data_IF_147664649969
#
_entry.id   IF_147664649969
#
_cell.length_a   1.000
_cell.length_b   1.000
_cell.length_c   1.000
_cell.angle_alpha   90.00
_cell.angle_beta   90.00
_cell.angle_gamma   90.00
#
_symmetry.space_group_name_H-M   'P 1'
#
loop_
_entity.id
_entity.type
_entity.pdbx_description
1 polymer ?
#
# COMPACT_ATOMS: atom_id res chain seq x y z
N UNK A 1 6.04 6.66 13.85
CA UNK A 1 6.63 6.36 12.74
C UNK A 1 5.60 6.84 11.76
N UNK A 2 5.38 7.49 10.76
CA UNK A 2 4.62 7.67 9.75
C UNK A 2 3.81 6.05 8.94
N UNK A 3 4.84 5.18 8.60
CA UNK A 3 4.39 4.11 8.14
C UNK A 3 3.61 2.98 9.07
N UNK A 4 2.85 3.62 10.05
CA UNK A 4 2.40 2.36 10.37
C UNK A 4 1.21 3.16 11.50
N UNK A 5 1.23 4.79 10.44
CA UNK A 5 0.32 5.65 10.98
C UNK A 5 -1.58 4.85 11.24
N UNK A 6 -1.76 4.54 10.16
CA UNK A 6 -3.59 3.66 10.29
C UNK A 6 -3.37 2.68 11.76
N UNK A 7 -2.46 2.20 11.97
CA UNK A 7 -2.65 1.42 13.58
C UNK A 7 -2.39 2.38 14.83
N UNK A 8 -1.47 3.02 14.70
CA UNK A 8 -1.19 3.71 15.90
C UNK A 8 -1.85 4.74 16.36
N UNK A 9 -2.80 5.51 15.32
CA UNK A 9 -3.22 6.54 15.29
C UNK A 9 -4.44 6.72 14.56
N UNK A 10 -5.39 5.61 15.15
CA UNK A 10 -6.76 5.16 13.89
C UNK A 10 -7.78 6.42 13.56
N UNK A 11 -7.66 7.89 14.81
CA UNK A 11 -8.72 8.80 14.21
C UNK A 11 -7.85 9.65 13.83
N UNK A 12 -6.41 9.66 13.43
CA UNK A 12 -5.87 10.63 12.20
C UNK A 12 -6.47 11.14 11.42
N UNK A 13 -6.36 12.41 10.01
CA UNK A 13 -6.55 12.69 9.39
C UNK A 13 -5.92 11.67 7.90
N UNK A 14 -4.48 11.22 8.62
CA UNK A 14 -4.20 10.31 7.37
C UNK A 14 -4.74 9.00 7.40
N UNK A 15 -4.72 8.44 9.10
CA UNK A 15 -5.73 7.01 8.99
C UNK A 15 -7.14 7.20 8.20
N UNK A 16 -7.67 8.19 8.28
CA UNK A 16 -9.31 8.40 7.28
C UNK A 16 -9.06 8.50 5.73
N UNK A 17 -7.74 8.73 4.85
CA UNK A 17 -7.18 8.74 3.94
C UNK A 17 -7.34 7.43 3.95
N UNK A 18 -6.31 6.81 4.12
CA UNK A 18 -6.24 5.31 3.77
C UNK A 18 -7.51 4.45 4.11
N UNK A 19 -8.83 4.82 5.06
CA UNK A 19 -10.17 4.56 5.18
C UNK A 19 -10.56 4.28 3.64
N UNK A 20 -10.85 5.84 3.31
CA UNK A 20 -11.35 6.31 2.05
C UNK A 20 -10.78 5.21 0.64
N UNK A 21 -9.55 4.91 0.74
CA UNK A 21 -8.86 4.14 -0.55
C UNK A 21 -8.93 3.17 -0.28
N UNK A 22 -9.09 2.37 1.03
CA UNK A 22 -9.74 1.23 0.94
C UNK A 22 -11.39 0.92 0.42
N UNK A 23 -11.98 2.14 1.21
CA UNK A 23 -13.41 1.71 0.33
C UNK A 23 -13.51 2.21 -1.35
N UNK A 24 -12.69 2.80 -2.02
CA UNK A 24 -12.15 3.01 -3.18
C UNK A 24 -11.81 1.48 -3.66
N UNK A 25 -11.28 0.94 -2.98
CA UNK A 25 -10.84 -0.40 -3.49
C UNK A 25 -11.65 -1.34 -3.48
N UNK A 26 -11.98 -1.24 -2.43
CA UNK A 26 -13.78 -2.24 -2.66
C UNK A 26 -14.79 -1.97 -3.24
N UNK A 27 -14.89 -1.05 -3.93
CA UNK A 27 -15.65 -0.86 -5.02
C UNK A 27 -15.03 -0.57 -6.27
N UNK A 28 -14.08 -0.89 -6.81
CA UNK A 28 -12.90 -1.06 -7.53
C UNK A 28 -13.63 -2.41 -8.71
N UNK A 29 -13.75 -3.09 -8.53
CA UNK A 29 -15.01 -4.39 -9.24
C UNK A 29 -16.23 -4.78 -8.79
N UNK A 30 -17.26 -5.32 -9.74
CA UNK A 30 -18.22 -5.89 -9.30
C UNK A 30 -17.88 -7.23 -7.93
N UNK A 31 -16.97 -8.00 -7.92
CA UNK A 31 -16.48 -8.94 -6.41
C UNK A 31 -15.93 -8.09 -5.71
N UNK A 32 -15.62 -6.62 -5.36
CA UNK A 32 -15.13 -6.16 -4.19
C UNK A 32 -13.83 -5.69 -4.60
N UNK A 33 -12.81 -5.48 -3.62
CA UNK A 33 -11.21 -5.14 -3.68
C UNK A 33 -10.43 -6.73 -4.36
N UNK A 34 -9.76 -5.98 -5.83
CA UNK A 34 -8.99 -7.43 -5.67
C UNK A 34 -8.18 -8.13 -4.59
N UNK A 35 -8.21 -9.22 -4.74
CA UNK A 35 -7.69 -10.15 -3.70
C UNK A 35 -6.13 -10.22 -3.51
N UNK A 36 -5.65 -9.46 -5.07
CA UNK A 36 -4.07 -9.49 -4.27
C UNK A 36 -3.84 -8.54 -5.59
N UNK A 37 -3.18 -7.61 -5.01
CA UNK A 37 -2.32 -6.49 -5.49
C UNK A 37 -1.02 -6.11 -4.96
N UNK A 38 -0.76 -5.40 -5.77
CA UNK A 38 0.94 -4.36 -5.81
C UNK A 38 0.71 -2.94 -6.01
N UNK A 39 1.41 -2.50 -5.06
CA UNK A 39 1.58 -1.21 -5.14
C UNK A 39 3.53 -1.08 -5.31
N UNK A 40 3.20 0.07 -6.75
CA UNK A 40 4.62 0.42 -7.06
C UNK A 40 4.68 1.65 -7.43
N UNK A 41 5.74 2.14 -7.74
CA UNK A 41 6.21 3.78 -7.68
C UNK A 41 6.69 4.10 -9.42
N UNK A 42 6.82 5.53 -9.44
CA UNK A 42 7.24 5.73 -10.36
C UNK A 42 9.06 5.88 -10.13
N UNK A 43 9.81 6.14 -8.94
CA UNK A 43 10.87 6.30 -8.70
C UNK A 43 11.15 5.94 -7.27
N UNK A 44 12.05 5.79 -6.86
CA UNK A 44 12.30 5.37 -5.58
C UNK A 44 11.80 6.34 -4.04
N UNK A 45 11.32 6.41 -2.94
CA UNK A 45 11.07 7.49 -2.19
C UNK A 45 9.89 8.48 -2.48
N UNK A 46 8.76 7.81 -3.36
CA UNK A 46 7.17 8.34 -3.49
C UNK A 46 6.42 7.89 -2.05
N UNK A 47 6.73 6.67 -1.00
CA UNK A 47 6.17 6.89 -0.24
C UNK A 47 5.25 4.99 -0.89
N UNK A 48 5.52 4.40 -1.41
CA UNK A 48 5.22 3.11 -2.27
C UNK A 48 5.17 2.24 -0.69
N UNK A 49 5.90 2.26 -0.19
CA UNK A 49 6.02 1.13 1.09
C UNK A 49 5.16 1.57 2.36
N UNK A 50 5.05 2.89 2.34
CA UNK A 50 4.32 3.11 3.43
C UNK A 50 2.60 3.55 3.11
N UNK A 51 2.31 3.23 1.83
CA UNK A 51 0.92 3.61 1.42
C UNK A 51 0.94 2.11 1.02
N UNK A 52 1.53 1.21 0.78
CA UNK A 52 1.43 -0.51 1.12
C UNK A 52 0.59 -1.01 2.70
N UNK A 53 1.77 -0.92 3.07
CA UNK A 53 1.46 -0.97 4.66
C UNK A 53 0.53 -0.44 5.22
N UNK A 54 0.05 0.81 5.34
CA UNK A 54 -1.31 1.18 6.00
C UNK A 54 -2.32 0.79 5.18
N UNK A 55 -2.28 0.41 4.20
CA UNK A 55 -3.53 0.10 3.41
C UNK A 55 -3.68 -1.79 3.57
N UNK A 56 -2.35 -2.80 4.11
CA UNK A 56 -2.92 -3.75 4.57
C UNK A 56 -3.28 -3.59 5.94
N UNK A 57 -2.32 -2.47 6.62
CA UNK A 57 -2.97 -2.59 8.14
C UNK A 57 -5.06 -2.53 7.88
N UNK A 58 -5.14 -1.20 6.84
CA UNK A 58 -6.34 -0.83 7.04
C UNK A 58 -7.72 -1.93 6.73
N UNK A 59 -6.78 -3.06 5.85
CA UNK A 59 -7.98 -4.60 5.38
C UNK A 59 -8.04 -4.77 6.95
N UNK A 60 -6.77 -5.42 7.67
CA UNK A 60 -7.08 -5.80 9.22
C UNK A 60 -7.72 -5.78 9.59
N UNK A 61 -8.52 -4.40 10.10
CA UNK A 61 -9.27 -3.70 10.96
C UNK A 61 -10.68 -4.18 10.38
N UNK A 62 -10.76 -4.62 9.56
CA UNK A 62 -12.24 -4.86 8.95
C UNK A 62 -12.48 -6.67 9.14
N UNK A 63 -11.78 -7.56 9.89
CA UNK A 63 -11.67 -8.79 10.13
C UNK A 63 -10.83 -9.13 9.10
N UNK A 64 -10.16 -8.71 8.18
CA UNK A 64 -9.76 -9.76 7.30
C UNK A 64 -8.66 -10.11 7.98
N UNK A 65 -7.67 -11.40 6.76
CA UNK A 65 -6.37 -12.00 7.23
C UNK A 65 -5.70 -11.13 5.94
N UNK A 66 -4.70 -10.59 6.15
CA UNK A 66 -4.14 -10.00 5.33
C UNK A 66 -2.28 -10.49 5.32
N UNK A 67 -1.69 -10.64 4.20
CA UNK A 67 -0.67 -10.87 3.69
C UNK A 67 -0.13 -9.88 3.11
N UNK A 68 0.97 -9.14 3.82
CA UNK A 68 2.11 -8.07 2.97
C UNK A 68 3.16 -9.08 2.44
N UNK A 69 3.99 -8.83 1.61
CA UNK A 69 4.47 -9.28 0.89
C UNK A 69 6.14 -8.36 0.23
N UNK A 70 6.70 -8.41 0.71
CA UNK A 70 8.12 -7.05 0.64
C UNK A 70 8.65 -7.83 -1.10
N UNK A 71 8.38 -7.99 -2.45
CA UNK A 71 9.47 -8.13 -3.37
C UNK A 71 10.52 -6.76 -4.07
N UNK A 72 10.26 -5.73 -3.50
CA UNK A 72 11.49 -4.95 -3.38
C UNK A 72 12.63 -5.73 -2.78
N UNK A 73 13.20 -6.95 -3.47
CA UNK A 73 14.42 -8.05 -3.26
C UNK A 73 15.56 -6.58 -3.48
N UNK A 74 15.92 -5.45 -3.84
CA UNK A 74 16.89 -4.83 -4.14
C UNK A 74 17.14 -3.91 -2.89
N UNK A 75 16.22 -3.32 -2.31
CA UNK A 75 16.05 -2.20 -0.88
C UNK A 75 14.59 -2.84 0.06
N UNK A 76 14.79 -4.08 0.79
CA UNK A 76 13.69 -4.26 1.26
C UNK A 76 13.87 -3.59 2.65
N UNK A 77 12.20 -3.05 2.75
CA UNK A 77 12.53 -2.07 4.23
C UNK A 77 11.14 -3.05 4.86
N UNK A 78 10.34 -3.75 4.49
CA UNK A 78 9.40 -4.25 5.38
C UNK A 78 9.74 -4.78 6.84
N UNK A 79 10.95 -5.78 6.78
CA UNK A 79 11.94 -5.87 7.64
C UNK A 79 12.21 -4.71 8.95
N UNK A 80 12.46 -3.94 8.80
CA UNK A 80 12.79 -2.14 9.39
C UNK A 80 11.50 -2.38 10.01
N UNK A 81 10.59 -1.95 8.97
CA UNK A 81 9.11 -1.25 9.70
C UNK A 81 8.85 -1.90 10.73
N UNK A 82 8.70 -3.23 10.35
CA UNK A 82 7.54 -4.22 11.39
C UNK A 82 8.79 -4.73 12.74
N UNK A 83 10.13 -4.63 12.41
CA UNK A 83 11.19 -5.23 13.49
C UNK A 83 11.06 -6.46 13.51
N UNK A 84 11.15 -7.40 12.12
CA UNK A 84 10.78 -8.48 11.57
C UNK A 84 12.34 -8.92 11.01
N UNK A 85 12.47 -9.86 11.16
CA UNK A 85 14.08 -11.30 11.01
C UNK A 85 13.56 -10.99 9.08
N UNK A 86 14.84 -10.84 8.76
CA UNK A 86 15.26 -10.65 7.33
C UNK A 86 16.28 -11.80 7.12
N UNK A 87 16.76 -12.81 7.80
CA UNK A 87 17.25 -14.21 7.99
C UNK A 87 16.65 -14.63 6.62
N UNK A 88 15.73 -14.86 6.23
CA UNK A 88 14.89 -16.09 5.40
C UNK A 88 13.45 -15.34 5.27
N UNK A 89 12.94 -15.12 3.68
CA UNK A 89 12.31 -14.34 3.17
C UNK A 89 11.62 -14.80 2.14
N UNK A 90 10.90 -14.22 1.20
CA UNK A 90 10.50 -14.13 -0.24
C UNK A 90 11.80 -14.83 -1.14
N UNK A 91 12.83 -14.40 -1.16
CA UNK A 91 14.06 -14.85 -1.60
C UNK A 91 14.59 -16.43 -1.46
N UNK A 92 14.35 -16.91 -0.31
CA UNK A 92 14.43 -18.19 0.20
C UNK A 92 13.46 -19.32 -0.44
N UNK A 93 12.41 -18.14 -0.11
CA UNK A 93 11.52 -19.14 -1.15
C UNK A 93 11.47 -19.49 -2.62
N UNK A 94 11.61 -18.41 -3.54
CA UNK A 94 11.51 -17.94 -4.57
C UNK A 94 13.11 -19.23 -5.25
N UNK A 95 14.10 -18.94 -4.31
CA UNK A 95 15.46 -20.34 -4.64
C UNK A 95 15.51 -21.66 -4.38
N UNK A 96 13.99 -21.66 -3.61
CA UNK A 96 13.35 -23.65 -3.25
C UNK A 96 14.51 -23.84 -1.86
N UNK A 97 14.69 -23.46 -1.01
CA UNK A 97 15.12 -23.15 0.01
C UNK A 97 14.61 -23.22 1.42
N UNK A 98 13.71 -22.68 1.17
CA UNK A 98 12.26 -22.51 2.19
C UNK A 98 10.84 -22.44 1.43
N UNK A 99 10.16 -23.01 2.57
CA UNK A 99 8.41 -23.07 2.28
C UNK A 99 7.46 -21.94 2.37
N UNK A 100 6.77 -21.83 1.91
CA UNK A 100 6.08 -20.29 2.32
C UNK A 100 5.41 -20.05 3.52
N UNK A 101 5.61 -21.25 4.71
CA UNK A 101 5.01 -21.07 5.66
C UNK A 101 5.95 -20.80 6.82
N UNK A 102 7.32 -21.34 6.39
CA UNK A 102 8.15 -20.96 7.24
C UNK A 102 8.99 -19.97 7.30
N UNK A 103 8.63 -18.75 5.79
CA UNK A 103 8.97 -17.16 5.72
C UNK A 103 8.00 -16.32 5.73
N UNK A 104 6.72 -16.86 6.18
CA UNK A 104 5.56 -15.95 6.83
C UNK A 104 5.28 -15.83 8.59
N UNK A 105 5.55 -15.12 8.59
CA UNK A 105 5.17 -14.59 9.98
C UNK A 105 4.43 -13.55 10.54
N UNK A 106 4.10 -13.88 11.52
CA UNK A 106 2.89 -13.06 11.99
C UNK A 106 3.48 -11.43 12.81
N UNK A 107 3.20 -10.67 12.70
CA UNK A 107 3.42 -9.00 13.53
C UNK A 107 2.42 -8.89 14.37
N UNK A 108 2.86 -8.00 14.78
CA UNK A 108 1.98 -7.43 16.45
C UNK A 108 0.43 -6.89 16.14
N UNK A 109 -0.04 -6.38 15.28
CA UNK A 109 -0.95 -6.09 14.37
C UNK A 109 -2.13 -7.37 13.86
N UNK A 110 -3.07 -7.83 14.56
CA UNK A 110 -3.83 -8.86 14.51
C UNK A 110 -4.50 -8.86 12.95
N UNK A 111 -4.96 -10.05 12.52
CA UNK A 111 -4.35 -10.15 10.74
C UNK A 111 -3.65 -9.66 10.17
N UNK A 112 -2.52 -9.23 10.26
CA UNK A 112 -1.42 -8.97 9.58
C UNK A 112 -0.39 -9.97 9.66
N UNK A 113 0.09 -10.63 8.91
CA UNK A 113 0.97 -11.26 8.38
C UNK A 113 1.96 -10.83 7.49
N UNK A 114 3.03 -11.24 7.48
CA UNK A 114 4.36 -10.39 6.89
C UNK A 114 5.56 -11.82 6.15
N UNK A 115 5.72 -11.19 4.81
CA UNK A 115 6.74 -12.21 4.54
C UNK A 115 7.71 -11.08 3.77
N UNK A 116 8.67 -11.11 4.60
CA UNK A 116 10.38 -9.85 3.95
C UNK A 116 10.68 -10.92 2.76
N UNK A 117 11.51 -9.66 2.22
CA UNK A 117 12.30 -9.67 0.97
C UNK A 117 13.30 -11.34 1.24
N UNK A 118 13.87 -11.55 2.93
CA UNK A 118 15.22 -12.05 2.51
C UNK A 118 16.24 -11.58 1.84
N UNK A 119 17.77 -12.75 2.37
CA UNK A 119 18.82 -11.95 1.37
C UNK A 119 18.68 -11.39 0.12
N UNK A 120 19.31 -10.51 -0.09
CA UNK A 120 19.23 -9.81 -1.30
C UNK A 120 19.85 -10.43 -2.48
N UNK A 121 19.21 -10.98 -3.11
CA UNK A 121 19.73 -11.84 -4.71
C UNK A 121 20.92 -10.87 -5.02
N UNK A 122 21.60 -12.34 -6.13
CA UNK A 122 22.58 -11.28 -7.35
C UNK A 122 21.27 -10.61 -8.28
N UNK A 123 20.53 -11.59 -9.01
CA UNK A 123 19.83 -11.15 -10.03
C UNK A 123 17.97 -11.20 -9.38
N UNK A 124 17.54 -10.18 -8.66
CA UNK A 124 16.33 -10.16 -8.25
C UNK A 124 15.08 -9.85 -9.80
N UNK A 125 15.30 -9.84 -10.87
CA UNK A 125 14.23 -9.52 -11.91
C UNK A 125 14.13 -11.17 -12.26
N UNK A 126 15.20 -12.10 -12.33
CA UNK A 126 15.18 -13.14 -12.80
C UNK A 126 14.66 -14.34 -11.84
N UNK A 127 14.81 -14.11 -10.23
CA UNK A 127 14.24 -14.89 -9.48
C UNK A 127 12.95 -14.39 -9.52
N UNK A 128 12.15 -13.03 -9.42
CA UNK A 128 11.07 -12.71 -9.77
C UNK A 128 10.25 -13.64 -10.95
N UNK A 129 10.96 -13.44 -12.25
CA UNK A 129 10.35 -14.28 -13.17
C UNK A 129 10.08 -15.46 -13.46
N UNK A 130 10.74 -15.88 -12.21
CA UNK A 130 10.30 -17.52 -12.21
C UNK A 130 8.95 -18.38 -11.92
N UNK A 131 8.66 -18.99 -12.29
CA UNK A 131 6.93 -19.33 -11.82
C UNK A 131 7.16 -19.44 -10.78
N UNK A 132 7.66 -19.48 -9.19
CA UNK A 132 7.66 -19.58 -8.07
C UNK A 132 7.11 -18.57 -7.58
N UNK A 133 6.48 -17.43 -8.00
CA UNK A 133 6.31 -16.41 -7.56
C UNK A 133 4.22 -16.06 -7.79
N UNK A 134 3.86 -16.92 -8.85
CA UNK A 134 2.74 -17.13 -9.24
C UNK A 134 2.32 -18.28 -8.40
N UNK A 135 2.92 -19.13 -8.01
CA UNK A 135 2.87 -20.45 -7.40
C UNK A 135 2.50 -19.74 -5.95
N UNK A 136 3.57 -19.16 -5.36
CA UNK A 136 3.38 -17.97 -4.13
C UNK A 136 1.98 -17.78 -4.08
N UNK A 137 1.54 -16.59 -4.75
CA UNK A 137 0.38 -15.78 -5.19
C UNK A 137 -0.87 -16.86 -5.20
N UNK A 138 -0.94 -17.83 -5.73
CA UNK A 138 -1.89 -18.79 -5.65
C UNK A 138 -2.17 -19.79 -4.27
N UNK A 139 -1.54 -19.77 -3.85
CA UNK A 139 -1.31 -20.34 -2.84
C UNK A 139 -1.73 -19.27 -1.56
N UNK A 140 -1.44 -17.99 -1.52
CA UNK A 140 -1.06 -17.28 -0.55
C UNK A 140 -3.15 -16.64 -0.67
N UNK A 141 -3.56 -17.02 -1.95
CA UNK A 141 -4.70 -16.12 -2.49
C UNK A 141 -5.63 -17.05 -1.98
N UNK A 142 -5.37 -18.60 -1.73
CA UNK A 142 -6.25 -19.51 -1.05
C UNK A 142 -6.26 -18.99 0.69
N UNK A 143 -5.74 -18.79 1.22
CA UNK A 143 -5.23 -18.54 2.87
C UNK A 143 -5.69 -17.23 3.27
N UNK A 144 -5.23 -16.25 2.81
CA UNK A 144 -5.69 -14.73 2.93
C UNK A 144 -6.58 -14.33 2.07
N UNK A 145 -7.12 -13.22 2.89
CA UNK A 145 -8.28 -12.94 1.90
C UNK A 145 -7.55 -11.79 1.04
N UNK A 146 -6.46 -11.07 1.57
CA UNK A 146 -5.75 -10.05 0.64
C UNK A 146 -4.46 -10.53 0.52
N UNK A 147 -3.49 -10.31 -0.22
CA UNK A 147 -1.87 -10.40 -0.48
C UNK A 147 -2.04 -9.19 -1.20
N UNK A 148 -1.11 -8.58 -0.49
CA UNK A 148 -0.32 -7.13 -0.44
C UNK A 148 0.63 -7.03 -0.75
N UNK A 149 1.24 -6.98 -2.12
CA UNK A 149 2.62 -6.91 -2.54
C UNK A 149 3.60 -5.21 -2.64
N UNK A 150 4.42 -5.13 -2.13
CA UNK A 150 5.17 -3.95 -1.83
C UNK A 150 6.26 -4.33 -3.27
N UNK A 151 6.07 -3.59 -3.80
CA UNK A 151 7.21 -3.92 -5.73
C UNK A 151 8.10 -2.59 -5.37
N UNK A 152 9.08 -2.79 -6.64
CA UNK A 152 10.36 -1.92 -6.35
C UNK A 152 9.31 -0.94 -7.34
N UNK A 153 10.30 0.23 -7.68
CA UNK A 153 10.08 1.25 -8.28
C UNK A 153 10.11 1.07 -9.63
N UNK A 154 9.19 1.69 -10.87
CA UNK A 154 9.18 1.27 -12.33
C UNK A 154 10.00 1.35 -13.24
N UNK A 155 10.69 2.86 -12.93
CA UNK A 155 11.63 3.65 -13.48
C UNK A 155 13.62 2.60 -12.91
N UNK A 156 13.84 1.88 -14.13
CA UNK A 156 15.27 1.47 -14.52
C UNK A 156 15.18 -0.21 -13.89
N UNK A 157 13.96 -0.47 -13.67
CA UNK A 157 14.02 -1.75 -12.60
C UNK A 157 12.91 -2.53 -13.95
N UNK A 158 12.78 -3.96 -13.72
CA UNK A 158 12.06 -5.10 -14.84
C UNK A 158 10.83 -5.24 -13.75
N UNK A 159 11.09 -5.75 -12.65
CA UNK A 159 10.65 -6.22 -11.17
C UNK A 159 9.39 -5.70 -11.20
N UNK A 160 8.92 -4.34 -11.09
CA UNK A 160 7.63 -4.08 -11.00
C UNK A 160 6.61 -4.66 -11.92
N UNK A 161 7.03 -4.33 -13.44
CA UNK A 161 6.35 -5.45 -14.59
C UNK A 161 6.67 -6.47 -14.21
N UNK A 162 7.28 -7.68 -13.81
CA UNK A 162 7.40 -8.71 -13.52
C UNK A 162 5.88 -9.00 -12.61
N UNK A 163 6.26 -8.55 -11.27
CA UNK A 163 5.04 -8.85 -9.92
C UNK A 163 4.03 -8.08 -10.83
N UNK A 164 3.59 -7.33 -11.88
CA UNK A 164 2.33 -7.17 -12.33
C UNK A 164 1.38 -8.19 -13.17
N UNK A 165 2.20 -9.29 -13.72
CA UNK A 165 1.62 -10.29 -14.60
C UNK A 165 1.45 -11.30 -13.32
N UNK A 166 1.62 -11.22 -12.28
CA UNK A 166 1.66 -12.28 -11.23
C UNK A 166 0.23 -11.66 -10.34
N UNK A 167 -0.19 -10.60 -10.39
CA UNK A 167 -1.31 -10.10 -9.44
C UNK A 167 -2.56 -9.47 -10.58
N UNK A 168 -3.78 -9.24 -9.60
CA UNK A 168 -4.84 -9.11 -10.18
C UNK A 168 -5.08 -7.42 -10.64
N UNK A 169 -4.36 -6.73 -9.77
CA UNK A 169 -4.12 -5.35 -9.29
C UNK A 169 -3.03 -4.72 -9.34
N UNK A 170 -2.50 -3.66 -10.08
CA UNK A 170 -1.58 -2.87 -9.48
C UNK A 170 -1.82 -1.48 -9.53
N UNK A 171 -1.63 -0.64 -8.38
CA UNK A 171 -1.79 0.49 -8.05
C UNK A 171 -0.52 1.49 -8.32
N UNK A 172 -0.27 2.32 -8.69
CA UNK A 172 0.57 3.29 -8.80
C UNK A 172 0.79 4.12 -7.72
N UNK A 173 2.07 4.94 -7.33
CA UNK A 173 1.96 5.53 -6.04
C UNK A 173 3.16 6.75 -6.82
N UNK A 174 2.59 7.89 -6.68
CA UNK A 174 3.48 9.12 -6.90
C UNK A 174 3.38 10.00 -5.70
N UNK A 175 4.53 10.54 -5.61
CA UNK A 175 4.61 11.60 -4.72
C UNK A 175 4.32 12.90 -5.19
N UNK A 176 3.33 13.97 -4.56
CA UNK A 176 2.69 15.37 -4.41
C UNK A 176 4.09 16.03 -4.58
N UNK A 177 4.27 17.18 -5.61
CA UNK A 177 5.48 18.04 -5.40
C UNK A 177 6.89 17.46 -5.91
N UNK A 178 7.00 16.41 -6.00
CA UNK A 178 8.04 15.55 -5.92
C UNK A 178 8.21 14.40 -7.39
N UNK A 179 7.25 13.86 -8.20
CA UNK A 179 7.19 13.25 -9.24
C UNK A 179 6.78 14.09 -10.03
N UNK A 180 7.79 14.03 -11.15
CA UNK A 180 7.70 14.94 -12.25
C UNK A 180 6.78 14.40 -13.44
N UNK A 181 6.35 15.78 -13.63
CA UNK A 181 4.99 14.54 -14.56
C UNK A 181 5.55 13.64 -15.96
N UNK A 182 6.26 14.17 -16.57
CA UNK A 182 6.97 13.09 -17.71
C UNK A 182 7.74 11.75 -17.49
N UNK A 183 7.89 11.86 -16.24
CA UNK A 183 8.47 10.13 -15.49
C UNK A 183 7.20 9.68 -14.81
N UNK A 184 6.28 10.25 -14.53
CA UNK A 184 4.93 9.91 -14.51
C UNK A 184 4.30 8.78 -15.57
N UNK A 185 4.18 9.80 -16.48
CA UNK A 185 3.88 9.37 -17.70
C UNK A 185 4.76 8.20 -18.39
N UNK A 186 6.02 8.11 -18.05
CA UNK A 186 7.08 7.28 -18.57
C UNK A 186 6.36 6.02 -17.98
N UNK A 187 6.30 5.88 -16.68
CA UNK A 187 5.92 5.15 -15.82
C UNK A 187 4.84 4.39 -16.13
N UNK A 188 3.82 5.12 -16.11
CA UNK A 188 2.14 4.67 -16.50
C UNK A 188 2.47 4.07 -18.00
N UNK A 189 3.18 4.17 -19.27
CA UNK A 189 3.38 3.98 -20.18
C UNK A 189 3.77 2.36 -20.03
N UNK A 190 4.88 2.48 -19.25
CA UNK A 190 5.87 1.17 -19.15
C UNK A 190 4.89 0.26 -18.79
N UNK A 191 3.82 0.44 -17.51
CA UNK A 191 2.97 -0.40 -17.43
C UNK A 191 1.73 -0.82 -18.37
N UNK A 192 1.06 -0.10 -19.16
CA UNK A 192 0.05 -0.14 -19.92
C UNK A 192 1.05 -1.11 -21.22
N UNK A 193 1.99 -1.18 -21.57
CA UNK A 193 2.62 -2.24 -22.57
C UNK A 193 2.76 -3.55 -21.97
N UNK A 194 2.68 -3.40 -20.55
CA UNK A 194 2.53 -4.81 -20.03
C UNK A 194 1.44 -5.62 -19.77
N UNK A 195 1.04 -6.73 -19.35
CA UNK A 195 0.06 -7.63 -19.11
C UNK A 195 -0.95 -6.34 -17.81
N UNK A 196 -0.37 -5.85 -17.23
CA UNK A 196 -0.61 -5.16 -16.06
C UNK A 196 -2.20 -4.79 -16.27
N UNK A 197 -3.04 -4.68 -14.97
CA UNK A 197 -4.27 -4.34 -14.67
C UNK A 197 -3.82 -3.27 -13.69
N UNK A 198 -3.77 -1.70 -14.48
CA UNK A 198 -3.87 -0.85 -13.51
C UNK A 198 -5.08 -0.12 -13.30
N UNK A 199 -5.39 -0.52 -11.73
CA UNK A 199 -6.20 -0.21 -11.30
C UNK A 199 -6.38 1.37 -10.64
N UNK A 200 -5.26 1.78 -10.15
CA UNK A 200 -5.64 3.32 -10.18
C UNK A 200 -4.24 4.07 -9.71
N UNK A 201 -4.60 5.21 -8.93
CA UNK A 201 -2.96 6.27 -9.10
C UNK A 201 -3.48 6.49 -7.64
N UNK A 202 -2.50 6.45 -6.99
CA UNK A 202 -2.11 6.89 -5.24
C UNK A 202 -0.92 8.53 -5.11
N UNK A 203 -1.84 9.75 -4.66
CA UNK A 203 -1.10 10.58 -4.62
C UNK A 203 -0.53 10.49 -3.11
N UNK A 204 0.75 10.50 -2.79
CA UNK A 204 1.37 10.44 -1.80
C UNK A 204 1.72 11.80 -1.38
N UNK A 205 2.19 11.77 0.14
CA UNK A 205 2.85 13.46 0.35
C UNK A 205 2.12 14.58 0.31
N UNK A 206 0.69 14.11 -0.18
CA UNK A 206 0.10 15.60 -0.15
C UNK A 206 -0.34 16.71 1.08
N UNK A 207 0.31 17.79 0.94
CA UNK A 207 -0.57 18.54 1.96
C UNK A 207 -1.44 19.86 1.69
N UNK A 208 -2.67 19.52 2.50
CA UNK A 208 -3.81 19.88 1.96
C UNK A 208 -3.41 21.86 2.27
N UNK A 209 -2.32 22.16 3.43
CA UNK A 209 -2.37 24.02 2.96
C UNK A 209 -1.47 24.34 2.17
N UNK A 210 -0.44 23.60 1.35
CA UNK A 210 0.27 24.15 1.02
C UNK A 210 -0.87 23.99 -0.65
N UNK A 211 -1.28 23.01 -1.13
CA UNK A 211 -1.92 23.10 -2.31
C UNK A 211 -3.05 24.07 -2.58
N UNK A 212 -3.29 24.95 -2.31
CA UNK A 212 -3.98 26.08 -2.42
C UNK A 212 -5.50 26.01 -3.01
N UNK A 213 -6.14 24.56 -2.44
CA UNK A 213 -7.35 24.57 -2.58
C UNK A 213 -8.14 24.94 -1.30
N UNK A 214 -7.85 26.60 -0.98
CA UNK A 214 -8.17 27.10 -0.12
C UNK A 214 -9.63 27.96 -0.99
N UNK A 215 -10.81 27.73 -0.76
CA UNK A 215 -11.56 28.69 -1.63
C UNK A 215 -11.80 28.71 -2.85
N UNK A 216 -12.22 28.24 -3.80
CA UNK A 216 -12.53 28.29 -5.48
C UNK A 216 -13.54 27.30 -5.61
N UNK A 217 -15.06 27.50 -6.42
CA UNK A 217 -15.97 27.26 -6.71
C UNK A 217 -15.65 25.90 -7.80
N UNK A 218 -16.03 24.80 -7.33
CA UNK A 218 -16.21 23.64 -8.06
C UNK A 218 -17.10 22.49 -8.16
N UNK A 219 -17.72 22.17 -9.01
CA UNK A 219 -17.94 20.76 -8.58
C UNK A 219 -17.36 19.35 -8.40
N UNK A 220 -17.17 18.70 -7.36
CA UNK A 220 -16.29 17.40 -6.95
C UNK A 220 -16.52 16.89 -5.56
N UNK A 221 -17.29 16.14 -5.41
CA UNK A 221 -17.12 15.42 -4.01
C UNK A 221 -16.71 15.44 -3.24
N UNK A 222 -16.61 16.61 -2.28
CA UNK A 222 -15.75 17.03 -0.96
C UNK A 222 -16.53 16.30 0.19
N UNK A 223 -16.15 15.33 0.72
CA UNK A 223 -16.43 14.81 2.18
C UNK A 223 -15.57 15.82 2.67
N UNK A 224 -16.10 17.24 2.94
CA UNK A 224 -15.77 18.08 4.35
C UNK A 224 -16.51 17.05 5.68
N UNK A 225 -15.66 16.56 6.33
CA UNK A 225 -16.16 15.86 7.85
C UNK A 225 -15.14 17.09 8.90
N UNK A 226 -15.97 18.11 9.07
CA UNK A 226 -15.85 18.92 10.39
C UNK A 226 -16.99 17.96 11.19
N UNK A 227 -16.47 17.64 11.99
CA UNK A 227 -17.47 17.18 13.11
C UNK A 227 -16.60 18.07 14.38
N UNK A 228 -17.02 19.10 14.63
CA UNK A 228 -17.70 19.97 15.80
C UNK A 228 -18.18 19.10 16.81
N UNK A 229 -18.11 18.54 17.43
CA UNK A 229 -18.84 18.03 19.07
C UNK A 229 -18.68 19.11 19.83
N UNK A 230 -20.14 20.09 19.49
CA UNK A 230 -20.48 20.91 20.93
C UNK A 230 -20.62 20.69 22.22
N UNK A 231 -19.37 21.21 22.46
CA UNK A 231 -19.95 21.07 24.44
C UNK A 231 -20.86 22.03 24.54
N UNK A 232 -22.13 21.43 25.26
CA UNK A 232 -22.91 22.38 26.36
C UNK A 232 -22.64 23.56 27.33
N UNK A 233 -22.79 24.52 26.85
CA UNK A 233 -22.80 25.31 28.34
C UNK A 233 -23.59 25.99 28.54
N UNK A 234 -24.62 25.64 28.92
CA UNK A 234 -25.44 26.33 30.17
C UNK A 234 -24.92 27.01 30.73
N UNK A 235 -24.94 28.76 30.89
CA UNK A 235 -25.12 29.34 31.89
C UNK A 235 -25.80 30.52 31.31
N UNK A 236 -27.29 30.82 31.77
CA UNK A 236 -28.01 31.19 33.60
C UNK A 236 -27.41 32.64 33.25
N UNK A 237 -28.79 33.55 33.18
CA UNK A 237 -28.83 34.94 34.03
C UNK A 237 -28.21 35.99 34.22
N UNK A 238 -29.01 37.03 34.13
CA UNK A 238 -29.41 37.61 35.06
C UNK A 238 -29.77 39.37 34.55
N UNK A 239 -31.21 39.69 34.21
CA UNK A 239 -31.43 40.60 35.47
C UNK A 239 -30.64 42.28 35.40
N UNK A 240 -31.50 43.53 34.91
CA UNK A 240 -31.16 44.61 35.47
C UNK A 240 -30.60 45.49 35.14
N UNK A 241 -30.83 46.89 34.94
CA UNK A 241 -31.21 47.96 35.25
C UNK A 241 -31.21 48.90 33.59
#
# INVERSE_FOLDING_TARGET
EIALMAYREPASALAEAYRSMRTALTFSTAEGAPKVMQFTSVVPNEGKTTTTTNIAINFTQTGSKVLLIDCDLRNPSLHKMFSASNEQGLTNYLTGNADPAEVTQPCAIPGLFIMTAGPVPPNPAELLQGGKLLELVAVAAQRFDYVIIDSPPLLGLADAVIIADAVQATILVAAANSTRRGAFESGLKRLQHSRANILGTVLSKFDLKKSGYGYGYGYGYGYGYGYSYGGDNDSDDGQRA
#
